data_IF_313711006555
#
_entry.id   IF_313711006555
#
_cell.length_a   1.000
_cell.length_b   1.000
_cell.length_c   1.000
_cell.angle_alpha   90.00
_cell.angle_beta   90.00
_cell.angle_gamma   90.00
#
_symmetry.space_group_name_H-M   'P 1'
#
loop_
_entity.id
_entity.type
_entity.pdbx_description
1 polymer ?
#
# COMPACT_ATOMS: atom_id res chain seq x y z
N UNK A 1 0.90 5.86 18.65
CA UNK A 1 0.45 5.05 17.17
C UNK A 1 -1.17 4.60 17.35
N UNK A 2 -1.85 5.01 16.45
CA UNK A 2 -3.27 4.37 16.15
C UNK A 2 -3.19 3.05 14.95
N UNK A 3 -3.14 1.85 15.43
CA UNK A 3 -3.55 1.40 14.10
C UNK A 3 -5.17 0.97 13.64
N UNK A 4 -5.18 1.38 12.19
CA UNK A 4 -6.44 1.02 11.53
C UNK A 4 -6.35 -0.64 11.15
N UNK A 5 -7.15 -1.89 11.37
CA UNK A 5 -7.38 -2.84 10.30
C UNK A 5 -8.45 -2.64 9.33
N UNK A 6 -8.33 -2.63 8.32
CA UNK A 6 -9.55 -3.08 7.26
C UNK A 6 -9.67 -4.70 6.93
N UNK A 7 -10.69 -5.45 7.37
CA UNK A 7 -10.94 -6.78 7.12
C UNK A 7 -10.95 -7.20 5.45
N UNK A 8 -10.65 -7.67 4.93
CA UNK A 8 -10.49 -8.55 3.68
C UNK A 8 -9.66 -7.03 2.27
N UNK A 9 -10.58 -7.23 1.24
CA UNK A 9 -10.66 -6.16 0.26
C UNK A 9 -11.29 -4.94 0.91
N UNK A 10 -11.34 -4.27 2.13
CA UNK A 10 -11.82 -2.87 2.63
C UNK A 10 -11.76 -1.88 1.21
N UNK A 11 -11.96 -1.00 0.68
CA UNK A 11 -11.59 0.33 0.12
C UNK A 11 -11.20 1.08 0.72
N UNK A 12 -9.78 1.11 0.81
CA UNK A 12 -8.71 1.81 1.71
C UNK A 12 -8.86 3.40 1.58
N UNK A 13 -9.20 3.52 0.38
CA UNK A 13 -9.37 5.58 -0.03
C UNK A 13 -10.16 6.05 1.08
N UNK A 14 -11.59 6.00 1.08
CA UNK A 14 -12.40 6.33 2.12
C UNK A 14 -11.58 6.35 3.47
N UNK A 15 -11.16 5.02 4.06
CA UNK A 15 -10.59 5.56 5.48
C UNK A 15 -9.75 6.35 5.12
N UNK A 16 -8.66 6.15 4.67
CA UNK A 16 -7.07 7.58 4.33
C UNK A 16 -7.89 9.05 4.04
N UNK A 17 -8.91 9.11 3.72
CA UNK A 17 -9.96 10.53 3.02
C UNK A 17 -10.63 11.26 4.36
N UNK A 18 -10.23 10.22 5.20
CA UNK A 18 -10.88 10.74 6.95
C UNK A 18 -9.64 11.97 7.49
N UNK A 19 -8.40 11.03 7.16
CA UNK A 19 -7.46 11.95 8.21
C UNK A 19 -7.10 13.38 7.34
N UNK A 20 -7.93 13.62 6.69
CA UNK A 20 -7.46 15.43 5.64
C UNK A 20 -8.53 16.07 6.13
N UNK A 21 -10.13 15.70 6.79
CA UNK A 21 -10.87 16.22 6.97
C UNK A 21 -10.71 17.58 8.44
N UNK A 22 -10.95 18.42 8.26
CA UNK A 22 -10.37 19.74 9.27
C UNK A 22 -10.54 19.49 10.75
N UNK A 23 -11.59 18.46 11.17
CA UNK A 23 -12.34 17.97 12.29
C UNK A 23 -11.08 16.92 12.80
N UNK A 24 -10.35 16.12 12.23
CA UNK A 24 -9.84 15.13 12.44
C UNK A 24 -8.17 15.26 12.38
N UNK A 25 -7.78 15.84 11.17
CA UNK A 25 -6.55 16.29 10.79
C UNK A 25 -5.41 17.01 11.94
N UNK A 26 -6.61 18.17 13.04
CA UNK A 26 -5.65 18.69 13.76
C UNK A 26 -4.82 17.91 15.11
N UNK A 27 -5.83 16.46 14.80
CA UNK A 27 -5.43 15.45 15.77
C UNK A 27 -4.91 14.46 15.85
N UNK A 28 -4.43 13.86 14.05
CA UNK A 28 -4.42 12.66 13.82
C UNK A 28 -3.22 13.17 12.09
N UNK A 29 -2.41 12.35 11.99
CA UNK A 29 -1.90 12.31 10.98
C UNK A 29 -1.93 11.16 10.32
N UNK A 30 -2.37 10.49 8.80
CA UNK A 30 -2.21 9.59 8.19
C UNK A 30 -0.55 9.01 8.19
N UNK A 31 0.44 8.36 9.44
CA UNK A 31 1.77 8.30 8.11
C UNK A 31 1.80 7.66 7.57
N UNK A 32 1.52 6.28 7.08
CA UNK A 32 1.75 5.08 6.41
C UNK A 32 0.33 4.39 6.19
N UNK A 33 0.17 3.87 4.91
CA UNK A 33 -0.78 2.74 4.49
C UNK A 33 -0.11 1.43 4.17
N UNK A 34 -0.33 0.27 5.26
CA UNK A 34 0.23 -0.60 5.00
C UNK A 34 -0.45 -2.02 4.29
N UNK A 35 0.09 -2.61 3.24
CA UNK A 35 -0.70 -3.74 2.83
C UNK A 35 0.19 -4.35 2.90
N UNK A 36 -0.52 -5.95 3.20
CA UNK A 36 -0.53 -7.14 2.91
C UNK A 36 -0.71 -8.69 2.15
N UNK A 37 0.23 -8.61 1.17
CA UNK A 37 -0.24 -9.58 -0.22
C UNK A 37 0.16 -11.14 -0.10
N UNK A 38 0.04 -11.81 -0.75
CA UNK A 38 -0.36 -13.12 -0.91
C UNK A 38 0.94 -13.29 -2.21
N UNK A 39 2.77 -13.64 -2.42
CA UNK A 39 3.34 -13.57 -3.25
C UNK A 39 2.53 -14.68 -4.22
N UNK A 40 2.04 -15.38 -4.21
CA UNK A 40 1.55 -16.82 -4.72
C UNK A 40 -0.25 -16.57 -5.65
N UNK A 41 -0.74 -15.39 -5.00
CA UNK A 41 -1.93 -15.03 -5.86
C UNK A 41 -1.23 -13.91 -7.01
N UNK A 42 -0.36 -13.00 -6.06
CA UNK A 42 -0.23 -11.18 -6.58
C UNK A 42 -0.19 -11.10 -8.22
N UNK A 43 0.32 -12.11 -8.58
CA UNK A 43 0.73 -12.12 -10.09
C UNK A 43 -1.21 -12.30 -11.33
N UNK A 44 -1.65 -13.10 -10.62
CA UNK A 44 -3.39 -13.04 -11.27
C UNK A 44 -4.01 -12.11 -10.70
N UNK A 45 -3.92 -11.84 -9.92
CA UNK A 45 -4.63 -10.51 -9.39
C UNK A 45 -4.47 -9.29 -9.79
N UNK A 46 -2.70 -9.08 -10.24
CA UNK A 46 -2.78 -8.19 -11.23
C UNK A 46 -3.18 -8.22 -12.10
N UNK A 47 -3.07 -9.20 -13.20
CA UNK A 47 -3.44 -9.54 -14.46
C UNK A 47 -4.90 -9.40 -14.65
N UNK A 48 -5.94 -9.89 -13.63
CA UNK A 48 -7.45 -9.33 -13.74
C UNK A 48 -7.30 -7.80 -13.65
N UNK A 49 -8.24 -7.34 -14.88
CA UNK A 49 -8.18 -6.29 -15.75
C UNK A 49 -9.90 -5.76 -15.25
N UNK A 50 -10.73 -6.65 -14.49
CA UNK A 50 -11.89 -6.66 -14.79
C UNK A 50 -12.16 -5.46 -13.65
N UNK A 51 -13.38 -4.68 -14.26
CA UNK A 51 -13.74 -3.44 -13.14
C UNK A 51 -14.33 -3.95 -11.91
N UNK A 52 -15.06 -4.85 -11.86
CA UNK A 52 -15.89 -5.67 -10.54
C UNK A 52 -15.00 -6.78 -10.31
N UNK A 53 -13.86 -6.80 -10.30
CA UNK A 53 -12.23 -8.28 -9.96
C UNK A 53 -11.92 -7.86 -8.72
N UNK A 54 -11.51 -8.47 -8.52
CA UNK A 54 -10.58 -8.45 -7.11
C UNK A 54 -9.19 -7.37 -7.44
N UNK A 55 -8.86 -7.86 -8.91
CA UNK A 55 -7.51 -6.97 -9.23
C UNK A 55 -7.29 -5.51 -9.34
N UNK A 56 -9.30 -4.86 -9.35
CA UNK A 56 -9.07 -3.34 -9.13
C UNK A 56 -8.83 -3.35 -7.88
N UNK A 57 -9.39 -3.79 -6.82
CA UNK A 57 -9.28 -3.85 -5.35
C UNK A 57 -7.65 -3.69 -4.88
N UNK A 58 -6.98 -4.64 -5.61
CA UNK A 58 -5.72 -4.74 -5.29
C UNK A 58 -4.98 -3.70 -5.71
N UNK A 59 -5.22 -3.19 -6.77
CA UNK A 59 -4.32 -1.77 -7.64
C UNK A 59 -5.19 -0.26 -6.75
N UNK A 60 -5.78 -0.54 -6.41
CA UNK A 60 -6.70 0.84 -5.51
C UNK A 60 -5.68 1.28 -4.56
N UNK A 61 -5.32 -0.18 -3.54
CA UNK A 61 -4.53 -0.29 -1.92
C UNK A 61 -2.69 -0.01 -2.41
N UNK A 62 -2.64 -0.91 -3.29
CA UNK A 62 -1.39 -0.11 -3.83
C UNK A 62 -1.19 1.29 -4.37
N UNK A 63 -1.56 1.54 -4.86
CA UNK A 63 -2.22 3.09 -4.86
C UNK A 63 -1.08 3.99 -3.88
N UNK A 64 -2.73 3.52 -2.64
CA UNK A 64 -1.97 3.96 -1.84
C UNK A 64 -1.35 3.64 -0.95
N UNK A 65 -0.82 2.74 -0.58
CA UNK A 65 0.19 2.17 0.15
C UNK A 65 1.77 2.55 0.07
N UNK A 66 2.22 2.87 1.57
CA UNK A 66 3.75 3.21 1.62
C UNK A 66 4.83 2.19 1.70
N UNK A 67 3.77 0.87 2.17
CA UNK A 67 4.96 0.04 2.44
C UNK A 67 3.63 -1.62 2.09
N UNK A 68 4.32 -2.42 1.71
CA UNK A 68 3.56 -4.00 1.65
C UNK A 68 4.53 -5.08 2.13
N UNK A 69 3.70 -5.59 2.86
CA UNK A 69 4.40 -7.19 2.85
C UNK A 69 3.89 -8.49 2.14
N UNK A 70 4.87 -8.42 1.58
CA UNK A 70 5.28 -9.59 0.69
C UNK A 70 4.94 -11.20 1.02
N UNK A 71 3.89 -11.27 1.73
CA UNK A 71 3.80 -12.44 2.29
C UNK A 71 3.21 -13.78 1.60
N UNK A 72 4.03 -15.03 2.46
CA UNK A 72 4.15 -16.43 1.70
C UNK A 72 5.08 -16.47 0.13
N UNK A 73 6.29 -16.13 0.63
CA UNK A 73 7.33 -16.08 -0.48
C UNK A 73 7.97 -17.46 -0.46
N UNK A 74 7.72 -18.38 0.48
CA UNK A 74 8.05 -19.99 0.73
C UNK A 74 7.38 -20.44 -0.70
N UNK A 75 6.00 -19.96 -1.00
CA UNK A 75 5.12 -20.67 -1.94
C UNK A 75 5.21 -20.07 -3.65
N UNK A 76 6.45 -19.14 -3.99
CA UNK A 76 7.12 -18.63 -5.45
C UNK A 76 8.39 -18.87 -5.31
N UNK A 77 8.79 -18.95 -6.19
CA UNK A 77 10.22 -19.20 -6.88
C UNK A 77 10.82 -17.93 -6.76
N UNK A 78 12.10 -18.03 -6.28
CA UNK A 78 13.27 -16.27 -6.49
C UNK A 78 13.04 -15.76 -7.77
N UNK A 79 13.41 -16.71 -8.28
CA UNK A 79 12.24 -15.17 -10.42
C UNK A 79 11.14 -14.50 -9.81
N UNK A 80 9.78 -15.44 -9.37
CA UNK A 80 9.06 -14.81 -9.17
C UNK A 80 8.66 -13.92 -8.32
N UNK A 81 9.77 -14.27 -7.39
CA UNK A 81 9.21 -13.17 -5.84
C UNK A 81 10.64 -12.00 -6.46
N UNK A 82 11.57 -11.65 -7.27
CA UNK A 82 12.19 -11.14 -7.76
C UNK A 82 11.51 -10.20 -8.52
N UNK A 83 10.99 -10.78 -9.87
CA UNK A 83 9.79 -10.16 -10.69
C UNK A 83 8.94 -9.60 -9.41
N UNK A 84 8.06 -9.67 -8.77
CA UNK A 84 7.17 -9.45 -8.23
C UNK A 84 7.36 -7.81 -7.43
N UNK A 85 8.48 -8.08 -7.02
CA UNK A 85 9.09 -7.12 -5.57
C UNK A 85 9.57 -6.05 -6.64
N UNK A 86 10.38 -6.19 -7.65
CA UNK A 86 10.84 -5.11 -8.79
C UNK A 86 9.61 -4.50 -9.28
N UNK A 87 8.65 -5.12 -9.32
CA UNK A 87 6.98 -4.21 -10.26
C UNK A 87 6.55 -3.55 -8.85
N UNK A 88 6.74 -3.90 -7.67
CA UNK A 88 5.87 -3.43 -6.61
C UNK A 88 6.73 -2.32 -6.16
N UNK A 89 8.45 -2.24 -6.16
CA UNK A 89 9.60 -0.74 -6.24
C UNK A 89 9.22 -0.20 -7.21
N UNK A 90 8.78 -0.14 -8.44
CA UNK A 90 8.53 0.38 -9.47
C UNK A 90 7.77 1.29 -9.24
N UNK A 91 6.27 0.90 -8.20
CA UNK A 91 5.53 1.64 -8.06
C UNK A 91 5.51 2.62 -6.68
N UNK A 92 6.82 2.58 -6.51
CA UNK A 92 6.92 3.59 -5.35
C UNK A 92 6.88 2.47 -3.83
N UNK A 93 6.74 1.40 -3.92
CA UNK A 93 6.52 0.75 -3.16
C UNK A 93 7.63 0.23 -1.91
N UNK A 94 7.58 0.28 -0.70
CA UNK A 94 8.50 -0.33 0.27
C UNK A 94 8.31 -1.48 0.26
N UNK A 95 8.93 -2.46 -0.17
CA UNK A 95 8.61 -4.21 -0.39
C UNK A 95 9.16 -5.03 0.84
N UNK A 96 8.84 -5.66 2.17
CA UNK A 96 9.02 -6.46 2.72
C UNK A 96 8.69 -7.83 3.11
N UNK A 97 9.20 -8.87 2.21
CA UNK A 97 9.17 -9.91 1.83
C UNK A 97 9.20 -10.99 3.47
N UNK A 98 8.00 -11.61 3.70
CA UNK A 98 7.71 -12.06 4.65
C UNK A 98 7.34 -13.41 4.62
N UNK A 99 7.44 -14.38 5.83
CA UNK A 99 5.88 -15.49 5.56
C UNK A 99 5.23 -16.00 7.30
N UNK A 100 3.90 -16.46 6.70
CA UNK A 100 3.20 -16.15 8.12
C UNK A 100 3.17 -14.95 8.55
N UNK A 101 3.24 -13.80 7.89
CA UNK A 101 3.18 -12.58 8.36
C UNK A 101 4.26 -12.04 9.07
N UNK A 102 5.02 -13.04 9.64
CA UNK A 102 6.22 -12.62 10.51
C UNK A 102 7.34 -11.27 10.01
N UNK A 103 7.09 -10.54 11.04
CA UNK A 103 7.94 -9.00 10.28
C UNK A 103 8.47 -8.04 12.02
N UNK A 104 9.40 -7.86 11.63
CA UNK A 104 9.29 -7.03 12.82
C UNK A 104 8.72 -5.54 13.02
N UNK A 105 7.89 -5.42 13.69
CA UNK A 105 7.21 -4.19 13.57
C UNK A 105 8.11 -3.08 13.54
N UNK A 106 8.79 -2.96 14.78
CA UNK A 106 9.44 -1.39 14.59
C UNK A 106 10.15 -1.51 13.18
N UNK A 107 10.68 -2.13 11.94
CA UNK A 107 11.25 -1.56 11.08
C UNK A 107 9.95 -1.52 10.13
N UNK A 108 9.08 -2.22 10.35
CA UNK A 108 7.65 -1.71 9.61
C UNK A 108 6.75 -0.44 9.86
N UNK A 109 6.74 -0.01 10.81
CA UNK A 109 6.19 1.32 11.45
C UNK A 109 7.38 2.20 11.49
N UNK A 110 8.49 2.08 11.39
CA UNK A 110 9.59 3.26 11.37
C UNK A 110 10.46 3.56 10.04
N UNK A 111 9.31 3.40 8.74
CA UNK A 111 9.92 3.67 7.68
C UNK A 111 9.83 4.89 7.59
N UNK A 112 11.41 5.45 8.00
CA UNK A 112 11.60 6.99 7.36
C UNK A 112 11.57 7.30 6.12
N UNK A 113 11.21 8.38 5.82
CA UNK A 113 11.31 8.92 3.99
C UNK A 113 10.49 8.30 3.49
N UNK A 114 9.65 7.35 4.06
CA UNK A 114 8.30 5.85 3.47
C UNK A 114 7.08 6.35 3.78
N UNK A 115 6.97 7.68 4.23
CA UNK A 115 5.60 8.18 4.58
C UNK A 115 4.23 8.59 3.49
N UNK A 116 2.94 8.80 4.06
CA UNK A 116 2.08 8.94 3.28
C UNK A 116 2.39 10.21 2.45
N UNK A 117 2.76 11.22 3.35
CA UNK A 117 2.92 12.42 2.63
C UNK A 117 4.05 12.47 1.82
N UNK A 118 5.53 11.84 1.50
CA UNK A 118 6.27 11.72 0.86
C UNK A 118 6.11 11.10 -0.37
N UNK A 119 5.33 9.99 -0.31
CA UNK A 119 5.25 9.37 -1.38
C UNK A 119 4.21 10.09 -2.00
N UNK A 120 2.93 10.73 -1.72
CA UNK A 120 2.41 12.04 -2.12
C UNK A 120 2.89 13.12 -3.37
N UNK A 121 3.83 13.30 -2.32
CA UNK A 121 5.05 14.40 -3.09
C UNK A 121 5.62 13.55 -4.43
N UNK A 122 6.24 12.90 -4.27
CA UNK A 122 7.00 12.13 -5.01
C UNK A 122 5.86 11.96 -6.16
N UNK A 123 4.84 11.39 -6.55
CA UNK A 123 3.89 11.05 -7.71
C UNK A 123 3.85 12.63 -8.60
N UNK A 124 3.92 13.54 -7.58
CA UNK A 124 4.29 15.26 -8.65
C UNK A 124 2.65 16.05 -8.39
N UNK A 125 2.44 16.86 -9.03
CA UNK A 125 1.58 17.84 -9.05
C UNK A 125 0.76 17.14 -10.34
N UNK A 126 -0.41 16.70 -10.21
CA UNK A 126 -1.21 16.26 -11.17
C UNK A 126 -1.10 14.59 -11.39
N UNK A 127 -0.40 13.75 -10.18
CA UNK A 127 -0.14 12.47 -10.11
C UNK A 127 -1.67 11.92 -9.75
N UNK A 128 -2.37 11.45 -10.36
CA UNK A 128 -3.87 10.52 -9.99
C UNK A 128 -3.35 9.79 -9.09
N UNK A 129 -3.41 9.48 -7.77
CA UNK A 129 -3.33 8.90 -6.96
C UNK A 129 -5.24 8.70 -6.73
N UNK A 130 -5.89 7.83 -7.08
CA UNK A 130 -7.21 7.92 -6.86
C UNK A 130 -7.79 8.10 -5.45
N UNK A 131 -8.64 9.51 -5.69
CA UNK A 131 -9.14 10.07 -4.42
C UNK A 131 -8.41 10.71 -3.19
N UNK A 132 -7.25 10.97 -3.76
CA UNK A 132 -6.21 11.87 -2.92
C UNK A 132 -6.11 13.14 -3.87
N UNK A 133 -6.69 14.25 -3.33
CA UNK A 133 -7.12 15.41 -4.00
C UNK A 133 -5.63 16.14 -4.35
N UNK A 134 -5.59 16.53 -5.20
CA UNK A 134 -3.80 17.39 -5.29
C UNK A 134 -4.01 18.56 -4.07
N UNK A 135 -3.45 18.09 -2.84
CA UNK A 135 -3.47 18.90 -2.05
C UNK A 135 -2.49 20.02 -2.68
N UNK A 136 -2.64 21.43 -3.18
CA UNK A 136 -1.95 22.64 -2.96
C UNK A 136 -1.30 22.76 -1.84
N UNK A 137 0.26 22.65 -2.05
CA UNK A 137 1.18 23.17 -1.19
C UNK A 137 0.88 24.68 -1.55
#
# INVERSE_FOLDING_TARGET
>A
HVIIEGTGLAPSLPVAQTFFDPRVHPYFRLAHVLTVLDASRLAAQLADEGADGEGRLVREQLALATTTLLNKVDLVSSAQRQSLTASLQAMGLRVVPCRAGKVNLGDVLKAEGQTFAARAQAAGPGAHVPGVWSVGV
#
